data_IF_290476686905
#
_entry.id   IF_290476686905
#
_cell.length_a   1.000
_cell.length_b   1.000
_cell.length_c   1.000
_cell.angle_alpha   90.00
_cell.angle_beta   90.00
_cell.angle_gamma   90.00
#
_symmetry.space_group_name_H-M   'P 1'
#
loop_
_entity.id
_entity.type
_entity.pdbx_description
1 polymer ?
#
# COMPACT_ATOMS: atom_id res chain seq x y z
N UNK A 1 1.24 -60.69 4.00
CA UNK A 1 1.94 -60.64 2.83
C UNK A 1 1.90 -59.23 2.20
N UNK A 2 2.78 -57.83 3.14
CA UNK A 2 3.77 -58.29 2.34
C UNK A 2 4.05 -56.71 1.71
N UNK A 3 4.41 -55.43 2.23
CA UNK A 3 4.59 -54.13 1.74
C UNK A 3 5.73 -54.03 0.98
N UNK A 4 5.56 -54.14 -0.39
CA UNK A 4 6.68 -54.17 -1.09
C UNK A 4 7.20 -52.59 -1.45
N UNK A 5 8.54 -52.31 -1.01
CA UNK A 5 9.12 -51.28 -0.56
C UNK A 5 9.90 -51.18 -1.78
N UNK A 6 9.19 -49.98 -2.99
CA UNK A 6 10.21 -50.22 -4.61
C UNK A 6 11.16 -48.69 -4.15
N UNK A 7 12.55 -49.38 -3.99
CA UNK A 7 13.40 -48.95 -4.18
C UNK A 7 13.82 -48.38 -5.55
N UNK A 8 14.20 -47.17 -5.63
CA UNK A 8 14.54 -46.19 -7.39
C UNK A 8 16.12 -46.58 -7.55
N UNK A 9 16.32 -47.41 -8.71
CA UNK A 9 17.48 -47.55 -9.21
C UNK A 9 17.91 -46.33 -9.88
N UNK A 10 19.41 -46.30 -9.13
CA UNK A 10 19.94 -45.56 -9.33
C UNK A 10 20.43 -45.61 -11.04
N UNK A 11 20.20 -44.75 -11.64
CA UNK A 11 20.39 -43.96 -13.05
C UNK A 11 21.82 -43.11 -13.31
N UNK A 12 23.44 -43.78 -13.66
CA UNK A 12 24.51 -43.02 -14.12
C UNK A 12 24.29 -42.00 -14.79
N UNK A 13 24.90 -41.00 -14.41
CA UNK A 13 25.25 -40.14 -15.21
C UNK A 13 25.65 -39.63 -16.05
N UNK A 14 25.60 -39.55 -17.45
CA UNK A 14 26.45 -39.84 -18.32
C UNK A 14 27.39 -38.44 -18.68
N UNK A 15 29.15 -39.16 -18.40
CA UNK A 15 29.71 -38.49 -19.25
C UNK A 15 29.99 -37.45 -20.52
N UNK A 16 29.81 -36.25 -19.81
CA UNK A 16 29.61 -35.09 -20.69
C UNK A 16 31.48 -34.47 -21.03
N UNK A 17 31.48 -35.08 -22.25
CA UNK A 17 32.90 -34.46 -22.71
C UNK A 17 33.26 -33.14 -22.48
N UNK A 18 34.05 -32.85 -22.06
CA UNK A 18 34.50 -31.16 -22.14
C UNK A 18 35.12 -30.61 -23.61
N UNK A 19 34.99 -30.01 -24.44
CA UNK A 19 34.97 -29.59 -25.75
C UNK A 19 36.20 -28.40 -25.58
N UNK A 20 37.58 -29.32 -25.19
CA UNK A 20 38.72 -28.03 -25.24
C UNK A 20 38.89 -27.44 -26.57
N UNK A 21 38.16 -25.95 -26.34
CA UNK A 21 38.27 -24.71 -27.12
C UNK A 21 39.74 -24.43 -27.46
N UNK A 22 39.74 -24.19 -28.64
CA UNK A 22 41.66 -23.91 -29.43
C UNK A 22 41.76 -22.65 -28.87
N UNK A 23 43.20 -22.09 -28.31
CA UNK A 23 43.51 -21.22 -27.41
C UNK A 23 43.97 -20.15 -28.58
N UNK A 24 43.43 -19.18 -29.11
CA UNK A 24 43.94 -18.31 -30.19
C UNK A 24 44.36 -17.22 -29.01
N UNK A 25 45.76 -17.12 -28.40
CA UNK A 25 46.05 -16.36 -28.02
C UNK A 25 46.41 -14.91 -28.35
N UNK A 26 45.38 -13.90 -28.61
CA UNK A 26 45.27 -12.67 -29.27
C UNK A 26 45.98 -11.27 -27.99
N UNK A 27 47.19 -11.44 -27.45
CA UNK A 27 47.51 -10.43 -26.98
C UNK A 27 47.16 -9.07 -26.61
N UNK A 28 45.71 -8.54 -27.56
CA UNK A 28 45.96 -6.73 -27.75
C UNK A 28 44.49 -7.12 -27.78
N UNK A 29 43.65 -7.18 -26.61
CA UNK A 29 42.16 -6.72 -26.33
C UNK A 29 41.42 -7.50 -25.18
N UNK A 30 40.87 -6.85 -24.52
CA UNK A 30 40.15 -7.00 -23.29
C UNK A 30 38.91 -7.72 -24.09
N UNK A 31 38.99 -9.17 -24.19
CA UNK A 31 38.12 -10.29 -24.61
C UNK A 31 36.81 -10.07 -23.61
N UNK A 32 35.54 -9.86 -24.28
CA UNK A 32 34.00 -10.50 -23.92
C UNK A 32 33.82 -11.38 -23.26
N UNK A 33 35.20 -12.46 -23.80
CA UNK A 33 34.60 -13.92 -23.37
C UNK A 33 35.88 -13.80 -22.17
N UNK A 34 35.91 -14.27 -20.83
CA UNK A 34 36.56 -14.71 -20.18
C UNK A 34 37.49 -15.76 -20.34
N UNK A 35 38.54 -15.62 -20.67
CA UNK A 35 39.78 -17.34 -20.70
C UNK A 35 39.31 -18.45 -19.99
N UNK A 36 39.25 -19.79 -20.38
CA UNK A 36 39.20 -21.04 -20.35
C UNK A 36 39.82 -21.52 -18.53
N UNK A 37 40.92 -20.86 -18.14
CA UNK A 37 41.33 -20.53 -16.72
C UNK A 37 40.56 -19.80 -15.90
N UNK A 38 39.94 -18.68 -16.29
CA UNK A 38 39.28 -17.51 -15.43
C UNK A 38 38.00 -18.28 -15.16
N UNK A 39 37.42 -18.74 -16.60
CA UNK A 39 36.36 -19.50 -16.03
C UNK A 39 36.37 -20.53 -15.59
N UNK A 40 37.10 -21.42 -15.14
CA UNK A 40 37.60 -22.31 -14.09
C UNK A 40 37.41 -22.21 -13.17
N UNK A 41 38.78 -20.97 -12.46
CA UNK A 41 38.51 -20.49 -11.04
C UNK A 41 36.94 -19.76 -11.03
N UNK A 42 37.08 -19.00 -11.67
CA UNK A 42 35.72 -18.70 -11.39
C UNK A 42 34.52 -20.13 -10.94
N UNK A 43 34.25 -20.89 -11.81
CA UNK A 43 33.66 -21.89 -11.59
C UNK A 43 33.70 -22.69 -10.49
N UNK A 44 35.03 -22.65 -9.69
CA UNK A 44 35.49 -23.13 -8.36
C UNK A 44 34.91 -22.08 -7.21
N UNK A 45 35.36 -20.62 -7.25
CA UNK A 45 34.74 -20.24 -6.79
C UNK A 45 33.38 -19.93 -6.29
N UNK A 46 32.42 -19.96 -7.32
CA UNK A 46 30.77 -19.94 -7.47
C UNK A 46 30.68 -20.98 -6.17
N UNK A 47 31.73 -21.94 -6.25
CA UNK A 47 30.81 -23.21 -5.40
C UNK A 47 31.60 -23.22 -3.60
N UNK A 48 32.07 -22.17 -3.56
CA UNK A 48 32.87 -21.61 -2.07
C UNK A 48 31.77 -21.17 -1.47
N UNK A 49 31.89 -21.04 -0.02
CA UNK A 49 30.96 -20.64 0.85
C UNK A 49 30.74 -19.21 1.02
N UNK A 50 32.15 -18.64 0.89
CA UNK A 50 32.04 -16.95 0.96
C UNK A 50 31.35 -16.14 -0.59
N UNK A 51 31.04 -17.18 -1.66
CA UNK A 51 30.28 -16.83 -2.52
C UNK A 51 28.93 -17.13 -2.39
N UNK A 52 28.64 -17.85 -1.78
CA UNK A 52 27.41 -18.05 -1.27
C UNK A 52 26.61 -16.93 -0.45
N UNK A 53 27.53 -16.94 0.37
CA UNK A 53 27.17 -16.03 1.76
C UNK A 53 27.11 -14.41 0.58
N UNK A 54 28.10 -13.97 -0.11
CA UNK A 54 28.20 -12.99 -1.12
C UNK A 54 26.80 -12.84 -1.45
N UNK A 55 26.28 -14.01 -2.40
CA UNK A 55 25.31 -14.25 -3.29
C UNK A 55 23.88 -13.77 -2.70
N UNK A 56 23.90 -13.93 -1.14
CA UNK A 56 22.67 -14.26 -0.26
C UNK A 56 23.10 -12.67 0.02
N UNK A 57 23.90 -12.16 0.52
CA UNK A 57 23.58 -10.50 0.69
C UNK A 57 23.53 -9.65 -0.29
N UNK A 58 24.01 -9.91 -1.76
CA UNK A 58 23.80 -9.38 -2.77
C UNK A 58 22.10 -9.33 -3.36
N UNK A 59 21.40 -10.58 -2.97
CA UNK A 59 20.06 -11.04 -3.44
C UNK A 59 19.26 -9.87 -2.16
N UNK A 60 19.84 -9.95 -0.90
CA UNK A 60 19.02 -9.31 0.24
C UNK A 60 19.19 -7.73 -0.12
N UNK A 61 19.82 -7.13 -0.92
CA UNK A 61 20.08 -5.96 -0.84
C UNK A 61 19.58 -5.55 -2.25
N UNK A 62 19.36 -6.24 -3.44
CA UNK A 62 18.03 -6.06 -4.55
C UNK A 62 16.72 -6.60 -3.65
N UNK A 63 17.21 -7.53 -2.84
CA UNK A 63 14.97 -7.25 -2.17
C UNK A 63 14.68 -6.31 -1.67
N UNK A 64 15.87 -5.06 -0.85
CA UNK A 64 15.83 -4.18 0.29
C UNK A 64 15.25 -2.93 -0.89
N UNK A 65 16.38 -2.66 -1.91
CA UNK A 65 15.83 -1.91 -2.97
C UNK A 65 14.80 -1.76 -3.83
N UNK A 66 14.26 -3.48 -4.11
CA UNK A 66 13.32 -3.65 -4.57
C UNK A 66 11.77 -3.67 -3.93
N UNK A 67 12.04 -3.44 -2.99
CA UNK A 67 10.96 -3.31 -1.55
C UNK A 67 11.20 -1.61 -0.86
N UNK A 68 12.03 -0.65 -1.40
CA UNK A 68 12.38 0.53 -1.49
C UNK A 68 11.69 1.44 -2.50
N UNK A 69 11.39 0.65 -3.74
CA UNK A 69 11.54 1.36 -4.95
C UNK A 69 9.72 0.58 -5.12
N UNK A 70 9.52 0.20 -4.77
CA UNK A 70 8.15 -1.03 -4.50
C UNK A 70 7.13 0.04 -3.60
N UNK A 71 5.86 0.17 -4.42
CA UNK A 71 5.19 0.93 -3.30
C UNK A 71 4.43 0.41 -2.54
N UNK A 72 3.58 0.96 -1.48
CA UNK A 72 2.48 0.47 -0.84
C UNK A 72 2.33 -1.22 -0.89
N UNK A 73 3.15 -2.20 0.01
CA UNK A 73 2.50 -3.69 -0.90
C UNK A 73 1.26 -3.69 0.31
N UNK A 74 0.06 -4.17 -0.48
CA UNK A 74 -0.77 -4.14 0.02
C UNK A 74 -1.14 -4.85 1.62
N UNK A 75 -1.25 -4.29 2.33
CA UNK A 75 -1.61 -4.84 3.84
C UNK A 75 -2.87 -5.91 3.76
N UNK A 76 -3.02 -7.10 4.00
CA UNK A 76 -4.05 -8.01 4.25
C UNK A 76 -5.17 -7.62 4.70
N UNK A 77 -5.91 -7.62 4.07
CA UNK A 77 -7.86 -6.99 4.16
C UNK A 77 -7.73 -8.12 5.81
N UNK A 78 -8.34 -6.75 7.02
CA UNK A 78 -8.88 -7.56 8.06
C UNK A 78 -10.06 -8.47 8.04
N UNK A 79 -9.62 -9.59 7.18
CA UNK A 79 -11.16 -10.41 7.41
C UNK A 79 -12.19 -10.13 8.97
N UNK A 80 -13.25 -9.95 8.43
CA UNK A 80 -14.67 -9.53 9.44
C UNK A 80 -14.84 -11.06 10.38
N UNK A 81 -14.36 -12.39 9.18
CA UNK A 81 -14.78 -13.63 9.59
C UNK A 81 -13.93 -14.36 10.51
N UNK A 82 -13.48 -13.86 11.74
CA UNK A 82 -12.72 -13.98 13.12
C UNK A 82 -12.83 -15.89 13.12
N UNK A 83 -13.50 -16.61 12.56
CA UNK A 83 -13.40 -17.97 12.79
C UNK A 83 -12.05 -18.65 12.30
N UNK A 84 -11.45 -17.59 11.81
CA UNK A 84 -10.32 -18.75 11.42
C UNK A 84 -9.03 -18.09 12.46
N UNK A 85 -9.01 -17.25 13.13
CA UNK A 85 -8.35 -16.39 14.24
C UNK A 85 -9.21 -17.59 15.62
N UNK A 86 -10.21 -17.69 15.59
CA UNK A 86 -10.73 -18.21 16.48
C UNK A 86 -10.62 -19.54 16.90
N UNK A 87 -10.30 -20.45 15.89
CA UNK A 87 -9.45 -21.55 15.89
C UNK A 87 -8.20 -21.71 16.24
N UNK A 88 -7.36 -20.85 15.92
CA UNK A 88 -6.02 -21.45 16.47
C UNK A 88 -5.88 -20.46 17.63
N UNK A 89 -6.82 -19.52 18.28
CA UNK A 89 -6.85 -19.25 20.01
C UNK A 89 -7.29 -20.44 20.93
N UNK A 90 -8.67 -20.97 20.28
CA UNK A 90 -9.22 -22.12 20.85
C UNK A 90 -8.75 -22.68 21.31
N UNK A 91 -7.13 -23.22 20.94
CA UNK A 91 -6.17 -24.15 21.40
C UNK A 91 -5.13 -24.08 22.68
N UNK A 92 -6.05 -22.71 23.11
CA UNK A 92 -4.91 -21.79 24.21
C UNK A 92 -5.95 -21.84 25.77
N UNK A 93 -7.27 -22.48 25.60
CA UNK A 93 -8.21 -22.31 26.71
C UNK A 93 -7.34 -23.95 27.31
N UNK A 94 -6.39 -23.44 28.35
CA UNK A 94 -5.98 -24.40 29.41
C UNK A 94 -7.46 -25.57 30.07
N UNK A 95 -6.35 -26.66 29.73
CA UNK A 95 -7.32 -27.94 29.63
C UNK A 95 -7.51 -27.84 31.95
N UNK A 96 -8.79 -27.92 31.64
CA UNK A 96 -9.24 -27.76 33.08
C UNK A 96 -9.14 -29.87 33.59
N UNK A 97 -7.85 -29.43 34.08
CA UNK A 97 -6.91 -30.71 34.57
C UNK A 97 -7.32 -31.35 35.89
N UNK A 98 -8.44 -31.37 36.40
CA UNK A 98 -9.48 -32.07 37.51
C UNK A 98 -10.83 -32.04 37.46
N UNK A 99 -11.70 -31.44 36.03
CA UNK A 99 -12.67 -31.84 35.96
C UNK A 99 -13.56 -32.21 36.74
N UNK A 100 -13.60 -30.82 37.65
CA UNK A 100 -14.43 -30.41 39.06
C UNK A 100 -15.26 -29.41 38.77
N UNK A 101 -16.65 -29.55 38.70
CA UNK A 101 -17.20 -28.10 39.02
C UNK A 101 -17.18 -27.56 40.30
N UNK A 102 -17.30 -25.90 39.44
CA UNK A 102 -17.16 -25.38 40.46
C UNK A 102 -17.92 -25.30 41.97
N UNK A 103 -17.61 -25.52 42.63
CA UNK A 103 -18.37 -25.65 43.78
C UNK A 103 -18.89 -24.30 44.41
N UNK A 104 -19.32 -24.33 45.83
CA UNK A 104 -20.04 -23.19 46.62
C UNK A 104 -19.15 -22.55 47.13
N UNK A 105 -17.92 -22.74 47.65
CA UNK A 105 -16.55 -22.54 48.56
C UNK A 105 -15.43 -21.96 47.26
N UNK A 106 -15.78 -22.25 46.26
CA UNK A 106 -15.34 -21.57 44.62
C UNK A 106 -16.15 -20.29 44.57
N UNK A 107 -17.29 -20.51 44.60
CA UNK A 107 -18.07 -19.34 44.55
C UNK A 107 -17.84 -18.10 45.65
N UNK A 108 -17.70 -18.72 46.36
CA UNK A 108 -17.21 -18.31 48.08
C UNK A 108 -15.81 -17.79 47.78
N UNK A 109 -14.96 -18.07 47.17
CA UNK A 109 -13.08 -17.51 47.58
C UNK A 109 -13.32 -16.63 45.89
N UNK A 110 -14.53 -16.72 45.00
CA UNK A 110 -14.71 -15.49 43.61
C UNK A 110 -15.10 -14.48 44.67
N UNK A 111 -16.12 -14.44 45.35
CA UNK A 111 -16.87 -13.13 46.00
C UNK A 111 -15.70 -12.36 47.22
N UNK A 112 -15.02 -13.65 48.15
CA UNK A 112 -13.98 -13.07 48.78
C UNK A 112 -13.07 -12.27 47.93
N UNK A 113 -12.36 -12.82 46.97
CA UNK A 113 -11.57 -12.06 45.88
C UNK A 113 -12.21 -10.95 45.37
N UNK A 114 -13.79 -10.86 44.99
CA UNK A 114 -14.69 -9.54 44.41
C UNK A 114 -14.47 -8.71 45.66
N UNK A 115 -14.48 -8.95 46.99
CA UNK A 115 -14.84 -7.80 48.11
C UNK A 115 -13.79 -7.61 48.89
N UNK A 116 -12.59 -8.67 49.05
CA UNK A 116 -11.47 -8.64 49.99
C UNK A 116 -10.30 -8.00 49.52
N UNK A 117 -10.49 -7.70 48.18
CA UNK A 117 -9.22 -6.71 47.51
C UNK A 117 -8.89 -5.14 48.14
N UNK A 118 -8.59 -4.43 49.57
CA UNK A 118 -8.43 -3.57 49.52
C UNK A 118 -7.14 -2.82 48.78
N UNK A 119 -6.60 -3.25 47.90
CA UNK A 119 -5.89 -2.60 47.34
C UNK A 119 -6.64 -1.31 46.70
N UNK A 120 -6.07 -0.02 47.06
CA UNK A 120 -6.86 1.09 46.40
C UNK A 120 -6.38 1.15 44.74
N UNK A 121 -5.23 0.41 44.60
CA UNK A 121 -4.56 0.50 43.17
C UNK A 121 -5.68 -0.53 42.45
N UNK A 122 -6.37 -1.57 42.64
CA UNK A 122 -7.08 -2.83 42.05
C UNK A 122 -8.23 -1.85 41.32
N UNK A 123 -9.00 -1.47 43.23
CA UNK A 123 -10.17 -0.69 41.91
C UNK A 123 -10.71 0.16 41.96
N UNK A 124 -8.97 1.12 41.68
CA UNK A 124 -8.60 2.04 40.30
C UNK A 124 -8.50 1.40 38.84
N UNK A 125 -8.34 0.25 38.62
CA UNK A 125 -8.38 -0.91 37.58
C UNK A 125 -9.64 -0.94 37.32
N UNK A 126 -10.28 -1.50 38.22
CA UNK A 126 -11.59 -1.89 37.95
C UNK A 126 -12.62 -0.88 37.61
N UNK A 127 -12.15 0.01 38.26
CA UNK A 127 -13.17 1.51 37.27
C UNK A 127 -13.12 1.77 36.42
N UNK A 128 -12.02 2.13 35.79
CA UNK A 128 -11.20 2.45 34.54
C UNK A 128 -11.20 1.19 33.57
N UNK A 129 -11.50 0.40 33.97
CA UNK A 129 -12.19 -0.96 32.97
C UNK A 129 -13.33 -0.87 32.39
N UNK A 130 -14.58 -0.09 33.75
CA UNK A 130 -15.87 -0.54 33.71
C UNK A 130 -16.15 0.74 32.98
N UNK A 131 -15.41 2.04 33.17
CA UNK A 131 -15.59 3.65 32.55
C UNK A 131 -15.39 2.82 31.03
N UNK A 132 -14.08 2.35 30.46
CA UNK A 132 -13.76 2.27 29.09
C UNK A 132 -14.96 1.29 28.86
N UNK A 133 -15.44 0.32 29.22
CA UNK A 133 -16.41 -0.52 28.40
C UNK A 133 -17.86 0.05 28.33
N UNK A 134 -18.15 1.04 29.11
CA UNK A 134 -19.34 2.17 29.23
C UNK A 134 -19.44 3.07 28.09
N UNK A 135 -18.21 4.32 27.86
CA UNK A 135 -17.64 4.04 26.61
C UNK A 135 -17.87 3.92 25.74
N UNK A 136 -17.53 2.59 25.22
CA UNK A 136 -17.48 1.77 24.13
C UNK A 136 -19.07 1.67 23.67
N UNK A 137 -19.73 1.10 24.71
CA UNK A 137 -21.11 0.62 24.84
C UNK A 137 -21.73 2.36 24.24
N UNK A 138 -21.47 3.48 24.81
CA UNK A 138 -21.89 5.15 24.46
C UNK A 138 -21.75 4.99 22.86
N UNK A 139 -20.85 4.72 22.43
CA UNK A 139 -19.88 5.43 21.36
C UNK A 139 -21.08 4.20 20.04
N UNK A 140 -21.28 3.58 20.35
CA UNK A 140 -21.77 2.16 19.79
C UNK A 140 -23.46 2.52 19.43
N UNK A 141 -24.13 3.17 20.82
CA UNK A 141 -25.29 3.63 20.56
C UNK A 141 -25.56 4.65 19.62
N UNK A 142 -24.71 5.46 19.77
CA UNK A 142 -24.49 6.78 18.85
C UNK A 142 -24.70 6.64 17.18
N UNK A 143 -23.81 5.39 17.10
CA UNK A 143 -23.59 4.89 15.94
C UNK A 143 -24.62 4.99 15.68
N UNK A 144 -25.18 3.99 16.20
CA UNK A 144 -26.95 3.07 15.59
C UNK A 144 -27.40 3.91 15.62
N UNK A 145 -27.78 4.84 16.76
CA UNK A 145 -28.87 6.50 16.01
C UNK A 145 -28.40 7.05 15.15
N UNK A 146 -27.25 7.66 15.09
CA UNK A 146 -26.43 8.13 13.83
C UNK A 146 -27.47 7.61 12.40
N UNK A 147 -26.92 6.07 12.50
CA UNK A 147 -27.37 5.69 11.05
C UNK A 147 -28.97 5.57 10.84
N UNK A 148 -29.12 5.03 11.91
CA UNK A 148 -31.33 5.11 12.26
C UNK A 148 -31.34 6.37 11.46
N UNK A 149 -30.60 7.72 11.73
CA UNK A 149 -31.08 9.51 11.37
C UNK A 149 -30.99 9.27 10.16
N UNK A 150 -30.24 8.92 9.38
CA UNK A 150 -29.06 9.02 8.11
C UNK A 150 -30.27 8.02 6.72
N UNK A 151 -30.80 7.00 7.65
CA UNK A 151 -31.47 6.12 6.87
C UNK A 151 -33.50 6.53 6.59
N UNK A 152 -33.58 7.57 7.47
CA UNK A 152 -34.91 8.26 7.43
C UNK A 152 -34.74 9.02 6.14
N UNK A 153 -35.53 8.11 4.62
CA UNK A 153 -36.00 8.76 3.84
C UNK A 153 -36.86 9.86 4.30
N UNK A 154 -37.01 11.17 3.72
CA UNK A 154 -38.12 11.55 3.74
C UNK A 154 -38.94 11.64 2.95
N UNK A 155 -39.94 10.85 3.35
CA UNK A 155 -40.78 9.81 2.04
C UNK A 155 -41.75 11.28 1.61
N UNK A 156 -41.32 11.86 0.71
CA UNK A 156 -41.98 12.89 0.25
C UNK A 156 -43.82 12.63 0.23
N UNK A 157 -44.54 12.79 1.41
CA UNK A 157 -45.62 12.97 1.14
C UNK A 157 -46.53 13.92 0.52
N UNK A 158 -46.91 12.92 -0.77
CA UNK A 158 -47.56 13.62 -2.04
C UNK A 158 -48.88 14.28 -1.39
N UNK A 159 -49.59 14.99 -1.35
CA UNK A 159 -50.42 15.86 -1.37
C UNK A 159 -51.73 14.85 -1.84
N UNK A 160 -52.69 14.28 -0.53
CA UNK A 160 -53.75 13.37 -1.39
C UNK A 160 -54.43 13.50 -2.44
N UNK A 161 -54.62 12.96 -3.51
CA UNK A 161 -54.89 12.94 -4.95
C UNK A 161 -53.94 13.61 -5.83
N UNK A 162 -52.65 13.39 -5.84
CA UNK A 162 -51.34 13.70 -6.40
C UNK A 162 -50.96 12.79 -6.97
N UNK A 163 -50.63 12.58 -8.71
CA UNK A 163 -49.80 11.93 -9.15
C UNK A 163 -48.48 11.80 -9.16
N UNK A 164 -47.71 10.94 -9.07
CA UNK A 164 -46.15 11.06 -8.92
C UNK A 164 -45.44 11.34 -10.36
N UNK A 165 -44.51 12.41 -10.07
CA UNK A 165 -43.92 13.17 -11.83
C UNK A 165 -42.92 11.97 -12.05
N UNK A 166 -42.64 12.77 -12.78
CA UNK A 166 -41.33 11.82 -13.39
C UNK A 166 -40.00 12.55 -13.03
N UNK A 167 -39.00 11.40 -12.47
CA UNK A 167 -37.88 12.06 -12.45
C UNK A 167 -36.56 12.99 -13.60
N UNK A 168 -36.18 13.56 -13.06
CA UNK A 168 -35.18 14.38 -14.13
C UNK A 168 -34.52 13.05 -14.79
N UNK A 169 -34.14 12.21 -14.05
CA UNK A 169 -33.32 11.21 -14.85
C UNK A 169 -33.70 10.61 -15.70
N UNK A 170 -35.20 10.27 -15.73
CA UNK A 170 -35.85 9.19 -16.42
C UNK A 170 -36.52 10.39 -17.99
N UNK A 171 -36.42 11.41 -17.17
CA UNK A 171 -37.15 12.16 -18.34
C UNK A 171 -35.91 12.59 -19.28
N UNK A 172 -34.62 12.61 -18.66
CA UNK A 172 -33.45 12.90 -19.49
C UNK A 172 -32.74 12.21 -20.38
N UNK A 173 -32.89 10.84 -19.68
CA UNK A 173 -31.98 9.48 -19.69
C UNK A 173 -30.49 9.53 -20.27
N UNK A 174 -30.10 10.12 -19.85
CA UNK A 174 -28.58 10.60 -19.50
C UNK A 174 -27.41 9.39 -19.75
N UNK A 175 -28.26 8.33 -18.79
CA UNK A 175 -27.29 6.83 -18.45
C UNK A 175 -26.18 7.73 -17.52
N UNK A 176 -25.08 6.38 -17.59
CA UNK A 176 -23.79 6.55 -16.97
C UNK A 176 -22.98 7.75 -17.62
N UNK A 177 -22.86 8.96 -17.87
CA UNK A 177 -21.87 9.60 -18.26
C UNK A 177 -21.01 10.21 -17.29
N UNK A 178 -19.61 10.02 -18.05
CA UNK A 178 -18.60 10.69 -17.05
C UNK A 178 -18.59 12.27 -16.93
N UNK A 179 -18.62 12.62 -15.79
CA UNK A 179 -18.35 13.86 -14.94
C UNK A 179 -17.39 14.98 -16.04
N UNK A 180 -18.47 15.96 -16.58
CA UNK A 180 -17.30 16.86 -17.84
C UNK A 180 -17.37 18.05 -17.07
N UNK A 181 -16.86 18.65 -16.72
CA UNK A 181 -16.04 19.82 -16.31
C UNK A 181 -16.82 20.81 -16.83
N UNK A 182 -17.40 22.26 -16.46
CA UNK A 182 -18.53 23.31 -16.22
C UNK A 182 -18.32 24.13 -17.73
N UNK A 183 -16.50 24.24 -17.79
CA UNK A 183 -16.03 24.92 -19.54
C UNK A 183 -16.66 24.34 -20.30
N UNK A 184 -16.60 23.09 -20.52
CA UNK A 184 -16.93 22.34 -21.46
C UNK A 184 -18.47 22.55 -22.13
N UNK A 185 -19.58 22.96 -20.96
CA UNK A 185 -20.41 23.28 -21.19
C UNK A 185 -21.11 24.46 -22.14
N UNK A 186 -19.97 25.42 -22.24
CA UNK A 186 -19.91 26.28 -23.07
C UNK A 186 -18.52 26.52 -23.72
N UNK A 187 -18.64 26.64 -25.07
CA UNK A 187 -17.65 26.45 -26.11
C UNK A 187 -16.36 27.65 -26.12
N UNK A 188 -17.35 29.23 -25.74
CA UNK A 188 -16.49 30.64 -25.88
C UNK A 188 -16.08 30.43 -24.59
N UNK A 189 -16.48 30.32 -23.29
CA UNK A 189 -15.87 30.16 -21.87
C UNK A 189 -14.34 29.36 -21.97
N UNK A 190 -14.60 27.83 -22.45
CA UNK A 190 -13.37 27.28 -23.41
C UNK A 190 -12.18 27.83 -23.97
N UNK A 191 -12.50 28.48 -24.63
CA UNK A 191 -11.90 28.99 -25.65
C UNK A 191 -11.17 30.24 -25.48
N UNK A 192 -11.73 31.07 -24.33
CA UNK A 192 -11.08 32.01 -23.75
C UNK A 192 -10.26 31.69 -22.32
N UNK A 193 -10.75 30.50 -21.37
CA UNK A 193 -9.66 30.30 -20.75
C UNK A 193 -8.36 29.32 -21.67
N UNK A 194 -8.76 28.85 -22.78
CA UNK A 194 -7.66 27.95 -23.38
C UNK A 194 -6.51 29.42 -24.08
N UNK A 195 -7.14 30.49 -24.14
CA UNK A 195 -6.18 31.63 -24.74
C UNK A 195 -5.35 32.22 -23.57
N UNK A 196 -6.22 32.57 -22.55
CA UNK A 196 -5.78 32.78 -21.36
C UNK A 196 -4.42 32.34 -20.66
N UNK A 197 -4.81 31.11 -20.49
CA UNK A 197 -3.83 29.77 -20.29
C UNK A 197 -2.33 30.10 -21.62
N UNK A 198 -2.49 30.29 -22.49
CA UNK A 198 -1.76 30.44 -23.65
C UNK A 198 -0.87 31.35 -23.32
N UNK A 199 -1.82 32.66 -23.18
CA UNK A 199 -0.94 33.88 -23.15
C UNK A 199 -0.08 33.74 -21.79
N UNK A 200 -0.37 33.36 -20.53
CA UNK A 200 0.32 33.08 -19.47
C UNK A 200 1.62 31.94 -19.79
N UNK A 201 1.39 31.13 -21.08
CA UNK A 201 2.57 30.12 -21.19
C UNK A 201 3.46 31.00 -22.07
N UNK A 202 3.37 31.97 -22.73
CA UNK A 202 3.73 32.34 -23.58
C UNK A 202 4.91 33.57 -22.95
N UNK A 203 3.89 34.29 -21.93
CA UNK A 203 5.16 34.76 -20.72
C UNK A 203 6.57 34.43 -20.00
N UNK A 204 6.41 32.60 -20.48
CA UNK A 204 7.39 31.83 -19.54
C UNK A 204 8.07 31.36 -20.60
N UNK A 205 7.92 31.49 -21.81
CA UNK A 205 8.86 31.25 -22.59
C UNK A 205 9.88 32.10 -23.44
N UNK A 206 8.83 33.36 -23.76
CA UNK A 206 9.90 34.72 -24.10
C UNK A 206 9.19 36.15 -23.44
N UNK A 207 10.42 36.35 -23.75
CA UNK A 207 9.55 37.61 -23.26
C UNK A 207 9.01 38.66 -23.68
N UNK A 208 7.83 39.07 -23.14
CA UNK A 208 6.60 40.25 -24.55
C UNK A 208 6.94 41.07 -23.75
N UNK A 209 6.68 41.82 -24.66
CA UNK A 209 7.03 43.51 -24.96
C UNK A 209 5.69 43.85 -24.07
N UNK A 210 6.37 44.85 -22.57
CA UNK A 210 5.03 45.10 -21.75
C UNK A 210 5.20 46.67 -21.90
N UNK A 211 4.18 47.22 -21.66
CA UNK A 211 4.69 49.05 -21.62
C UNK A 211 5.15 49.54 -20.13
N UNK A 212 6.24 50.23 -20.17
CA UNK A 212 6.56 50.70 -19.36
C UNK A 212 5.38 51.75 -18.08
N UNK A 213 5.03 51.61 -16.90
CA UNK A 213 4.20 52.35 -16.52
C UNK A 213 5.32 53.05 -15.16
N UNK A 214 5.33 54.22 -15.27
CA UNK A 214 6.54 55.31 -14.62
C UNK A 214 7.73 55.27 -15.20
N UNK A 215 8.33 55.65 -14.34
CA UNK A 215 10.02 55.74 -14.20
C UNK A 215 10.41 54.73 -14.10
N UNK A 216 11.73 54.27 -14.72
CA UNK A 216 12.11 53.27 -14.36
C UNK A 216 13.10 52.64 -13.27
N UNK A 217 12.71 52.03 -12.56
CA UNK A 217 12.98 51.50 -11.07
C UNK A 217 14.23 50.76 -10.85
N UNK A 218 14.15 49.75 -12.31
CA UNK A 218 15.60 48.82 -12.22
C UNK A 218 14.76 47.28 -12.98
N UNK A 219 15.61 46.31 -12.59
CA UNK A 219 14.84 45.40 -13.08
C UNK A 219 14.57 44.71 -12.15
N UNK A 220 13.09 44.43 -11.91
CA UNK A 220 12.75 43.65 -10.92
C UNK A 220 12.71 42.57 -10.41
N UNK A 221 12.97 41.57 -11.48
CA UNK A 221 13.48 40.37 -11.38
C UNK A 221 15.06 39.74 -11.31
N UNK A 222 15.81 40.66 -11.25
CA UNK A 222 17.11 40.84 -11.24
C UNK A 222 17.70 40.56 -12.61
N UNK A 223 19.11 40.88 -12.58
CA UNK A 223 20.03 40.20 -13.80
C UNK A 223 21.29 39.66 -13.29
N UNK A 224 20.95 38.52 -14.56
CA UNK A 224 22.23 37.39 -14.70
C UNK A 224 23.24 37.47 -15.81
N UNK A 225 24.70 37.95 -15.06
CA UNK A 225 25.80 38.41 -15.90
C UNK A 225 26.27 37.31 -16.82
N UNK A 226 26.23 36.28 -16.39
CA UNK A 226 26.55 35.23 -17.37
C UNK A 226 25.59 34.03 -18.05
N UNK A 227 24.19 34.89 -18.44
CA UNK A 227 23.61 34.62 -19.20
C UNK A 227 23.36 35.36 -20.39
N UNK A 228 23.65 35.01 -21.98
CA UNK A 228 23.30 35.48 -23.58
C UNK A 228 22.35 34.61 -24.07
N UNK A 229 21.54 35.29 -24.33
CA UNK A 229 20.53 34.97 -24.81
C UNK A 229 19.87 35.70 -26.41
N UNK A 230 21.34 35.89 -26.86
CA UNK A 230 21.36 36.15 -28.43
C UNK A 230 21.32 35.20 -29.38
N UNK A 231 20.74 35.19 -30.81
CA UNK A 231 20.79 34.21 -31.71
C UNK A 231 22.13 34.41 -32.10
N UNK A 232 23.09 33.34 -31.53
CA UNK A 232 24.38 32.98 -32.92
C UNK A 232 24.01 32.92 -34.13
N UNK A 233 24.51 33.55 -35.27
CA UNK A 233 24.91 33.40 -36.63
C UNK A 233 26.17 32.52 -37.36
N UNK A 234 25.90 30.97 -37.65
CA UNK A 234 26.93 30.81 -38.07
C UNK A 234 27.45 30.98 -39.43
#
# INVERSE_FOLDING_TARGET
MADTFIEPEFVSFKNVKKNKRIREDLDMGDLDALDDVDAEDKAQNRKSLRHHVAKIDQNLAKREKAIRLGGDTDIPYKDKDKSVIKSVNSQNDGDDLDNLDWNEDDNKIAKDIETGGDDELYLSVRKTKKAKKEKEFEHEQLIKNSKNDETVYEEEMLPDGSKRQINYEILKNKGLTPHRKKEQRNPRVKHRNKYEKAKKKIKSIKRIVVRQEGPYGGEITGIKTKLSRSIKFN
#
